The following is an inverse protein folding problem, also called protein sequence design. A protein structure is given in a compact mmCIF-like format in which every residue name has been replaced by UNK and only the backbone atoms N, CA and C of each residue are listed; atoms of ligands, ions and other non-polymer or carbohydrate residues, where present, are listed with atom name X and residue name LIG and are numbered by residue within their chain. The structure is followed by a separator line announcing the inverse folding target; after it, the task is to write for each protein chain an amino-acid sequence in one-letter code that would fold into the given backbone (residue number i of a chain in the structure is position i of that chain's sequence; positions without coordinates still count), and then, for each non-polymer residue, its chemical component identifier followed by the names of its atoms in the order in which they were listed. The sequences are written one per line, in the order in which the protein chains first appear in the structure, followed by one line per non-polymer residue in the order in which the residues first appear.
data_IF_789028091184
#
_entry.id   IF_789028091184
#
_cell.length_a   1.000
_cell.length_b   1.000
_cell.length_c   1.000
_cell.angle_alpha   90.00
_cell.angle_beta   90.00
_cell.angle_gamma   90.00
#
_symmetry.space_group_name_H-M   'P 1'
#
loop_
_entity.id
_entity.type
_entity.pdbx_description
1 polymer ?
#
# COMPACT_ATOMS: atom_id res chain seq x y z
N UNK A 1 -38.24 -12.52 4.54
CA UNK A 1 -37.95 -11.56 4.79
C UNK A 1 -37.87 -10.72 6.41
N UNK A 2 -36.97 -11.00 7.03
CA UNK A 2 -37.25 -10.63 8.44
C UNK A 2 -35.68 -10.51 9.81
N UNK A 3 -34.35 -10.26 8.52
CA UNK A 3 -33.67 -8.81 9.73
C UNK A 3 -33.30 -8.07 8.55
N UNK A 4 -33.79 -7.12 8.87
CA UNK A 4 -32.71 -5.63 8.57
C UNK A 4 -30.95 -6.16 8.43
N UNK A 5 -30.84 -6.11 7.44
CA UNK A 5 -29.17 -5.96 7.40
C UNK A 5 -28.61 -4.31 7.68
N UNK A 6 -29.36 -3.52 7.38
CA UNK A 6 -29.04 -1.96 7.82
C UNK A 6 -29.72 -1.24 8.49
N UNK A 7 -29.41 -0.41 9.19
CA UNK A 7 -30.40 0.84 9.93
C UNK A 7 -31.26 1.64 8.94
N UNK A 8 -31.11 1.98 7.98
CA UNK A 8 -31.00 2.83 7.05
C UNK A 8 -32.28 2.42 5.62
N UNK A 9 -32.08 0.51 6.07
CA UNK A 9 -32.92 -0.42 4.68
C UNK A 9 -32.29 0.14 3.55
N UNK A 10 -31.56 0.75 3.32
CA UNK A 10 -30.83 1.03 2.10
C UNK A 10 -29.58 0.56 1.70
N UNK A 11 -29.74 -0.02 0.38
CA UNK A 11 -28.43 -1.00 -0.26
C UNK A 11 -27.77 -0.32 -1.27
N UNK A 12 -26.12 0.01 -0.85
CA UNK A 12 -25.49 1.00 -2.11
C UNK A 12 -24.64 -0.25 -2.56
N UNK A 13 -25.18 -0.11 -4.27
CA UNK A 13 -24.51 -1.19 -5.23
C UNK A 13 -23.42 -0.35 -5.97
N UNK A 14 -22.31 -1.05 -6.19
CA UNK A 14 -21.33 -0.28 -7.28
C UNK A 14 -21.46 -1.10 -8.11
N UNK A 15 -21.21 -0.84 -9.29
CA UNK A 15 -21.54 -1.27 -10.76
C UNK A 15 -20.10 -0.39 -11.71
N UNK A 16 -19.28 -1.78 -11.97
CA UNK A 16 -17.85 -1.42 -12.49
C UNK A 16 -18.07 -2.73 -13.82
N UNK A 17 -17.04 -2.07 -14.43
CA UNK A 17 -16.58 -2.44 -15.89
C UNK A 17 -14.77 -1.77 -15.54
N UNK A 18 -13.83 -3.11 -16.44
CA UNK A 18 -12.69 -2.27 -16.63
C UNK A 18 -12.33 -0.91 -17.39
N UNK A 19 -13.62 -0.09 -17.25
CA UNK A 19 -13.10 1.14 -17.71
C UNK A 19 -13.78 2.44 -16.99
N UNK A 20 -15.09 1.71 -16.46
CA UNK A 20 -15.96 2.77 -15.45
C UNK A 20 -16.32 2.16 -14.14
N UNK A 21 -16.44 3.09 -12.94
CA UNK A 21 -17.39 2.61 -11.74
C UNK A 21 -18.34 3.77 -11.59
N UNK A 22 -19.90 3.21 -11.53
CA UNK A 22 -20.60 4.08 -11.02
C UNK A 22 -21.60 3.49 -9.84
N UNK A 23 -21.92 4.17 -9.49
CA UNK A 23 -23.27 3.35 -8.00
C UNK A 23 -24.64 4.42 -7.57
N UNK A 24 -25.40 3.31 -7.33
CA UNK A 24 -26.63 3.49 -7.51
C UNK A 24 -27.40 3.31 -5.91
N UNK A 25 -28.20 3.46 -5.23
CA UNK A 25 -28.94 3.05 -3.66
C UNK A 25 -30.47 2.80 -3.97
N UNK A 26 -30.68 2.05 -3.18
CA UNK A 26 -31.98 1.24 -3.52
C UNK A 26 -32.16 1.09 -1.88
N UNK A 27 -34.07 1.12 -1.48
CA UNK A 27 -34.28 1.47 -0.37
C UNK A 27 -35.45 0.33 -0.46
N UNK A 28 -36.01 0.26 -1.50
CA UNK A 28 -37.38 -1.01 -2.18
C UNK A 28 -36.64 -2.07 -2.42
N UNK A 29 -36.98 -2.94 -2.26
CA UNK A 29 -36.78 -4.74 -2.89
C UNK A 29 -38.25 -4.79 -4.17
N UNK A 30 -37.74 -4.02 -4.97
CA UNK A 30 -38.73 -3.81 -6.23
C UNK A 30 -37.63 -4.20 -7.82
N UNK A 31 -37.76 -3.89 -9.10
CA UNK A 31 -37.49 -3.51 -10.36
C UNK A 31 -37.02 -2.10 -9.96
N UNK A 32 -35.44 -1.91 -10.30
CA UNK A 32 -34.81 -1.38 -10.66
C UNK A 32 -34.31 -1.22 -11.93
N UNK A 33 -33.84 0.46 -12.75
CA UNK A 33 -33.28 0.08 -13.93
C UNK A 33 -31.80 1.05 -13.52
N UNK A 34 -30.84 0.70 -14.15
CA UNK A 34 -29.62 1.51 -13.89
C UNK A 34 -29.51 2.08 -15.60
N UNK A 35 -29.10 3.61 -15.99
CA UNK A 35 -29.22 3.59 -16.81
C UNK A 35 -27.56 3.88 -17.45
N UNK A 36 -26.96 3.53 -18.49
CA UNK A 36 -25.90 4.03 -18.85
C UNK A 36 -25.86 4.60 -20.45
N UNK A 37 -25.79 6.38 -20.21
CA UNK A 37 -26.11 6.74 -21.49
C UNK A 37 -24.94 6.22 -22.32
N UNK A 38 -23.65 6.53 -22.31
CA UNK A 38 -22.79 6.33 -22.87
C UNK A 38 -21.62 5.25 -23.04
N UNK A 39 -21.23 4.26 -23.65
CA UNK A 39 -19.90 3.24 -22.98
C UNK A 39 -18.50 4.47 -23.57
N UNK A 40 -17.70 4.09 -22.53
CA UNK A 40 -16.23 5.15 -22.98
C UNK A 40 -15.81 4.43 -24.03
N UNK A 41 -15.90 3.19 -24.61
CA UNK A 41 -15.06 3.04 -25.95
C UNK A 41 -15.88 1.73 -26.44
N UNK A 42 -15.75 1.55 -27.51
CA UNK A 42 -15.68 0.64 -28.11
C UNK A 42 -15.29 -0.98 -27.51
N UNK A 43 -14.09 -1.37 -27.01
CA UNK A 43 -13.78 -1.93 -26.32
C UNK A 43 -14.76 -2.28 -24.86
N UNK A 44 -14.96 -0.97 -24.11
CA UNK A 44 -16.06 -1.46 -23.27
C UNK A 44 -17.32 -2.24 -23.50
N UNK A 45 -18.30 -1.60 -24.25
CA UNK A 45 -19.03 -2.04 -25.15
C UNK A 45 -19.05 -3.54 -25.67
N UNK A 46 -17.67 -4.10 -26.21
CA UNK A 46 -17.08 -5.06 -26.40
C UNK A 46 -17.21 -6.10 -25.09
N UNK A 47 -16.82 -5.66 -24.07
CA UNK A 47 -16.54 -6.35 -22.81
C UNK A 47 -17.81 -6.36 -22.23
N UNK A 48 -18.99 -5.56 -22.24
CA UNK A 48 -20.28 -5.58 -21.95
C UNK A 48 -21.28 -6.48 -22.21
N UNK A 49 -20.59 -6.94 -23.51
CA UNK A 49 -21.76 -7.88 -24.99
C UNK A 49 -20.65 -9.02 -24.26
N UNK A 50 -20.07 -9.50 -23.79
CA UNK A 50 -19.69 -10.86 -23.86
C UNK A 50 -19.14 -10.89 -21.80
N UNK A 51 -19.24 -9.90 -21.29
CA UNK A 51 -18.96 -10.35 -19.46
C UNK A 51 -19.77 -9.83 -18.91
N UNK A 52 -20.54 -8.78 -19.35
CA UNK A 52 -21.33 -8.02 -18.59
C UNK A 52 -21.33 -6.84 -17.50
N UNK A 53 -21.69 -6.57 -17.03
CA UNK A 53 -21.36 -5.43 -15.85
C UNK A 53 -21.13 -6.39 -14.45
N UNK A 54 -19.74 -5.98 -13.82
CA UNK A 54 -19.71 -6.37 -12.93
C UNK A 54 -21.18 -5.72 -11.35
N UNK A 55 -21.67 -5.89 -10.47
CA UNK A 55 -22.15 -5.75 -9.87
C UNK A 55 -22.12 -6.17 -8.08
N UNK A 56 -21.18 -4.61 -7.55
CA UNK A 56 -21.08 -5.47 -6.23
C UNK A 56 -21.95 -4.80 -5.28
N UNK A 57 -22.59 -5.19 -4.34
CA UNK A 57 -23.48 -5.01 -2.66
C UNK A 57 -22.46 -4.44 -1.81
N UNK A 58 -22.29 -3.50 -1.65
CA UNK A 58 -21.65 -2.75 -0.32
C UNK A 58 -22.22 -3.01 1.09
N UNK A 59 -22.03 -4.47 1.82
CA UNK A 59 -22.95 -5.24 2.66
C UNK A 59 -22.87 -4.01 4.14
N UNK A 60 -22.18 -3.30 4.17
CA UNK A 60 -22.19 -2.32 5.28
C UNK A 60 -23.59 -1.69 5.13
N UNK A 61 -23.97 -1.16 4.26
CA UNK A 61 -24.88 -0.03 3.80
C UNK A 61 -24.29 0.89 4.35
N UNK A 62 -25.05 2.30 3.47
CA UNK A 62 -24.51 3.50 3.87
C UNK A 62 -23.78 4.26 5.03
N UNK A 63 -24.71 3.41 6.25
CA UNK A 63 -23.84 3.79 7.53
C UNK A 63 -22.16 3.06 7.57
N UNK A 64 -22.51 2.21 7.40
CA UNK A 64 -21.21 0.99 7.82
C UNK A 64 -20.05 1.77 6.70
N UNK A 65 -20.21 2.37 5.78
CA UNK A 65 -19.76 2.19 4.97
C UNK A 65 -18.91 3.90 5.32
N UNK A 66 -20.27 5.14 5.69
CA UNK A 66 -19.96 5.99 5.80
C UNK A 66 -18.39 6.12 7.40
N UNK A 67 -19.12 4.58 8.28
CA UNK A 67 -18.25 4.64 9.45
C UNK A 67 -16.83 3.98 8.79
N UNK A 68 -16.88 2.89 8.09
CA UNK A 68 -15.62 2.79 6.97
C UNK A 68 -14.71 4.09 6.31
N UNK A 69 -15.45 4.60 5.68
CA UNK A 69 -14.04 6.45 5.02
C UNK A 69 -14.02 6.92 6.67
N UNK A 70 -14.81 6.71 7.65
CA UNK A 70 -14.29 8.14 8.87
C UNK A 70 -13.18 6.74 9.61
N UNK A 71 -13.05 5.77 9.57
CA UNK A 71 -11.66 5.21 9.75
C UNK A 71 -10.94 5.18 9.08
N UNK A 72 -10.61 5.15 7.80
CA UNK A 72 -9.56 5.47 7.04
C UNK A 72 -9.20 6.82 6.58
N UNK A 73 -10.14 7.62 6.15
CA UNK A 73 -9.72 9.12 5.86
C UNK A 73 -8.70 9.58 6.57
N UNK A 74 -9.10 9.35 7.81
CA UNK A 74 -7.82 10.13 9.01
C UNK A 74 -6.70 9.62 8.58
N UNK A 75 -6.55 8.40 8.42
CA UNK A 75 -4.76 7.81 8.46
C UNK A 75 -4.43 8.43 7.23
N UNK A 76 -4.39 9.12 6.32
CA UNK A 76 -3.92 10.01 5.44
C UNK A 76 -3.49 11.48 5.68
N UNK A 77 -4.22 11.43 7.03
CA UNK A 77 -3.33 12.80 6.96
C UNK A 77 -1.99 13.22 7.75
N UNK A 78 -1.52 13.96 7.42
CA UNK A 78 -0.20 14.28 8.11
C UNK A 78 -0.41 15.07 9.27
N UNK A 79 -1.40 15.01 10.93
CA UNK A 79 -1.45 15.43 11.24
C UNK A 79 -1.48 14.61 12.51
N UNK A 80 -0.82 14.94 13.95
CA UNK A 80 -1.31 14.43 15.47
C UNK A 80 -2.89 13.20 15.20
N UNK A 81 -3.83 14.07 14.57
CA UNK A 81 -4.62 12.92 14.60
C UNK A 81 -4.63 11.75 13.43
N UNK A 82 -3.83 11.96 12.46
CA UNK A 82 -3.54 10.81 11.85
C UNK A 82 -2.72 10.19 12.61
N UNK A 83 -2.00 10.39 13.05
CA UNK A 83 -0.41 9.48 13.45
C UNK A 83 -1.17 8.60 14.37
N UNK A 84 -2.48 9.00 15.28
CA UNK A 84 -3.29 9.01 16.48
C UNK A 84 -3.95 7.50 16.09
N UNK A 85 -4.79 8.02 14.70
CA UNK A 85 -5.82 7.10 13.76
C UNK A 85 -4.95 5.85 13.55
N UNK A 86 -3.82 5.76 12.82
CA UNK A 86 -3.22 4.88 12.25
C UNK A 86 -2.24 3.98 13.81
N UNK A 87 -1.98 4.21 14.52
CA UNK A 87 -1.51 4.04 16.06
C UNK A 87 -3.26 3.06 16.45
N UNK A 88 -4.25 3.38 16.27
CA UNK A 88 -5.47 3.39 17.04
C UNK A 88 -5.50 2.25 16.00
N UNK A 89 -5.81 2.18 14.96
CA UNK A 89 -6.29 1.33 13.52
C UNK A 89 -5.35 -0.39 13.80
N UNK A 90 -4.03 -0.14 14.26
CA UNK A 90 -3.19 -0.98 14.06
C UNK A 90 -3.38 -1.68 15.54
N UNK A 91 -3.88 -1.13 16.61
CA UNK A 91 -4.79 -2.03 17.98
C UNK A 91 -5.76 -2.55 17.49
N UNK A 92 -6.52 -1.61 16.67
CA UNK A 92 -7.90 -2.63 16.74
C UNK A 92 -7.70 -3.76 16.04
N UNK A 93 -7.04 -3.58 14.70
CA UNK A 93 -7.10 -4.70 13.42
C UNK A 93 -5.79 -5.96 13.92
N UNK A 94 -4.56 -5.28 14.85
CA UNK A 94 -3.66 -6.40 14.39
C UNK A 94 -3.57 -6.81 16.28
N UNK A 95 -4.25 -5.71 17.14
CA UNK A 95 -3.59 -5.84 18.29
C UNK A 95 -2.53 -5.75 19.04
N UNK A 96 -1.82 -4.77 18.07
CA UNK A 96 -0.50 -4.07 17.74
C UNK A 96 -0.49 -2.63 19.11
N UNK A 97 0.69 -2.22 19.79
CA UNK A 97 0.89 -1.82 20.78
C UNK A 97 2.61 -0.97 20.50
N UNK A 98 2.19 0.54 20.37
CA UNK A 98 3.15 1.29 19.70
C UNK A 98 3.41 2.10 21.25
N UNK A 99 4.76 2.07 21.55
CA UNK A 99 5.27 2.37 22.66
C UNK A 99 6.29 3.36 22.01
N UNK A 100 6.70 4.54 23.19
CA UNK A 100 7.65 5.64 22.62
C UNK A 100 8.71 4.93 23.26
N UNK A 101 9.73 5.10 22.69
CA UNK A 101 11.16 4.30 23.30
C UNK A 101 11.58 5.56 24.14
N UNK A 102 12.60 5.35 24.96
CA UNK A 102 13.53 6.19 26.15
C UNK A 102 14.62 6.98 25.07
N UNK A 103 14.68 8.43 24.96
CA UNK A 103 15.60 9.03 23.97
C UNK A 103 17.25 8.73 25.07
N UNK A 104 17.96 8.83 23.80
CA UNK A 104 17.81 8.89 22.92
C UNK A 104 16.93 7.78 21.39
N UNK A 105 16.60 8.68 20.76
CA UNK A 105 16.08 7.47 19.87
C UNK A 105 16.95 7.41 18.16
N UNK A 106 17.94 7.48 18.13
CA UNK A 106 19.28 7.44 17.16
C UNK A 106 20.32 6.18 18.31
N UNK A 107 20.70 5.12 17.39
CA UNK A 107 21.80 4.28 17.60
C UNK A 107 23.13 5.22 17.16
N UNK A 108 24.85 3.97 17.52
CA UNK A 108 25.73 4.87 17.57
C UNK A 108 25.87 3.68 17.06
N UNK A 109 25.60 4.41 15.30
CA UNK A 109 26.23 3.23 13.95
C UNK A 109 26.82 4.43 13.48
N UNK A 110 27.51 3.92 12.49
CA UNK A 110 28.60 5.08 11.42
C UNK A 110 27.60 4.14 10.21
N UNK A 111 27.76 4.82 9.09
CA UNK A 111 28.46 4.28 7.59
C UNK A 111 28.76 3.40 7.16
N UNK A 112 30.14 3.46 7.90
CA UNK A 112 31.50 2.75 7.65
C UNK A 112 30.75 1.33 8.20
N UNK A 113 29.69 1.16 9.28
CA UNK A 113 29.97 -0.10 9.73
C UNK A 113 28.67 -0.68 9.41
N UNK A 114 28.22 -0.02 8.05
CA UNK A 114 27.07 -0.79 7.61
C UNK A 114 27.65 -1.78 5.96
N UNK A 115 27.08 -2.33 5.79
CA UNK A 115 27.69 -3.63 4.57
C UNK A 115 26.84 -3.73 3.64
N UNK A 116 27.28 -4.18 2.41
CA UNK A 116 26.74 -4.64 1.64
C UNK A 116 25.59 -5.73 1.55
N UNK A 117 24.56 -6.27 1.53
CA UNK A 117 23.01 -6.76 1.77
C UNK A 117 22.59 -6.46 3.32
N UNK A 118 23.28 -5.27 3.57
CA UNK A 118 22.47 -5.21 5.29
C UNK A 118 21.02 -4.54 4.94
N UNK A 119 20.10 -4.47 5.65
CA UNK A 119 18.71 -4.31 5.38
C UNK A 119 17.91 -3.57 6.63
N UNK A 120 17.60 -2.34 5.46
CA UNK A 120 16.56 -1.19 6.10
C UNK A 120 15.29 -1.35 6.04
N UNK A 121 15.05 -1.28 7.65
CA UNK A 121 13.19 -1.68 7.51
C UNK A 121 12.99 -0.34 7.99
N UNK A 122 11.76 0.27 7.30
CA UNK A 122 11.29 1.32 7.53
C UNK A 122 9.49 0.97 7.67
N UNK A 123 9.43 1.94 9.02
CA UNK A 123 7.80 2.00 9.98
C UNK A 123 7.41 3.80 10.09
N UNK A 124 6.24 3.79 9.01
CA UNK A 124 5.64 5.10 8.33
C UNK A 124 4.27 5.22 9.13
N UNK A 125 4.08 5.58 9.97
CA UNK A 125 2.50 6.08 11.17
C UNK A 125 1.89 7.22 11.13
N UNK A 126 2.20 8.40 9.53
CA UNK A 126 1.33 9.49 9.90
C UNK A 126 1.71 9.69 8.07
N UNK A 127 0.48 10.63 7.95
CA UNK A 127 0.62 11.55 6.67
C UNK A 127 0.21 10.42 5.37
N UNK A 128 0.14 10.49 3.93
CA UNK A 128 0.22 9.52 2.70
C UNK A 128 0.78 8.74 2.90
N UNK A 129 1.93 8.22 3.10
CA UNK A 129 2.94 6.73 2.75
C UNK A 129 2.78 6.16 4.25
N UNK A 130 2.47 6.98 5.27
CA UNK A 130 1.86 6.14 6.80
C UNK A 130 0.59 5.38 6.81
N UNK A 131 0.14 5.78 5.83
CA UNK A 131 -1.38 5.58 5.74
C UNK A 131 -1.41 3.70 5.49
N UNK A 132 -0.95 4.06 3.82
CA UNK A 132 -0.41 3.13 2.84
C UNK A 132 0.63 1.47 3.80
N UNK A 133 1.46 2.54 4.45
CA UNK A 133 2.22 1.77 5.10
C UNK A 133 1.53 0.86 6.77
N UNK A 134 0.31 1.55 7.36
CA UNK A 134 -0.48 0.93 8.37
C UNK A 134 -1.05 0.14 7.52
N UNK A 135 -1.91 0.13 6.60
CA UNK A 135 -2.91 -1.03 5.84
C UNK A 135 -1.81 -2.07 5.52
N UNK A 136 -0.25 -1.59 4.71
CA UNK A 136 0.71 -2.88 4.61
C UNK A 136 0.89 -3.74 5.80
N UNK A 137 1.18 -3.04 6.91
CA UNK A 137 1.18 -3.84 8.18
C UNK A 137 0.16 -4.68 8.44
N UNK A 138 -0.64 -3.64 8.50
CA UNK A 138 -2.70 -4.81 8.65
C UNK A 138 -2.33 -6.43 7.84
N UNK A 139 -2.46 -6.11 6.27
CA UNK A 139 -2.46 -7.21 5.71
C UNK A 139 -1.37 -8.04 5.07
N UNK A 140 0.16 -7.47 5.65
CA UNK A 140 1.14 -8.56 5.60
C UNK A 140 1.63 -9.53 7.43
N UNK A 141 0.72 -8.57 8.02
CA UNK A 141 0.95 -9.04 9.83
C UNK A 141 2.22 -8.30 10.39
N UNK A 142 3.21 -7.83 9.40
CA UNK A 142 4.34 -7.24 9.83
C UNK A 142 4.41 -5.73 10.54
N UNK A 143 5.63 -5.13 11.09
CA UNK A 143 5.53 -3.77 11.73
C UNK A 143 6.26 -2.99 10.94
N UNK A 144 6.68 -3.23 10.04
CA UNK A 144 7.46 -2.49 8.85
C UNK A 144 6.52 -2.49 7.27
N UNK A 145 6.14 -1.36 6.50
CA UNK A 145 5.60 -1.08 5.69
C UNK A 145 6.91 -0.81 4.33
N UNK A 146 7.66 -0.30 4.72
CA UNK A 146 9.25 -0.63 3.30
C UNK A 146 10.48 -1.18 3.79
N UNK A 147 11.14 -1.32 2.83
CA UNK A 147 12.83 -1.69 3.17
C UNK A 147 13.42 -1.57 2.04
N UNK A 148 14.47 -1.44 2.19
CA UNK A 148 15.65 -1.42 1.57
C UNK A 148 16.84 -2.06 1.71
N UNK A 149 17.72 -2.30 0.80
CA UNK A 149 19.24 -2.73 1.00
C UNK A 149 20.04 -2.09 0.49
N UNK A 150 21.27 -1.69 1.37
CA UNK A 150 22.93 -1.54 1.35
C UNK A 150 23.97 -2.16 0.76
N UNK A 151 24.28 -1.30 -0.64
CA UNK A 151 25.30 -1.79 -1.16
C UNK A 151 26.56 -0.86 -1.44
N UNK A 152 27.61 -1.45 -1.11
CA UNK A 152 29.23 -0.87 -1.69
C UNK A 152 29.06 -1.09 -2.15
N UNK A 153 30.01 -0.09 -3.32
CA UNK A 153 30.70 0.03 -4.50
C UNK A 153 31.87 -0.74 -4.50
N UNK A 154 32.99 -0.62 -5.47
CA UNK A 154 33.99 -1.08 -5.42
C UNK A 154 35.35 0.14 -5.49
N UNK A 155 34.98 1.22 -4.67
CA UNK A 155 35.26 2.07 -3.68
C UNK A 155 35.10 2.28 -2.46
N UNK A 156 34.45 1.70 -2.09
CA UNK A 156 33.39 1.52 -0.78
C UNK A 156 32.45 2.35 -0.19
N UNK A 157 31.97 3.47 -1.37
CA UNK A 157 30.59 4.15 -0.72
C UNK A 157 29.79 3.33 -0.79
N UNK A 158 28.94 3.97 0.23
CA UNK A 158 27.63 3.17 0.29
C UNK A 158 26.44 3.74 -0.45
N UNK A 159 25.49 2.69 -1.00
CA UNK A 159 24.71 2.79 -1.65
C UNK A 159 23.40 2.75 -1.11
N UNK A 160 21.62 2.79 -1.21
CA UNK A 160 20.64 2.48 -1.08
C UNK A 160 20.15 1.98 -1.95
N UNK A 161 19.37 0.45 -2.54
CA UNK A 161 18.72 0.17 -3.36
C UNK A 161 17.52 -0.11 -2.93
N UNK A 162 16.24 1.02 -3.12
CA UNK A 162 14.58 0.84 -2.79
C UNK A 162 13.73 0.81 -3.58
N UNK A 163 13.00 0.47 -4.02
CA UNK A 163 11.49 0.81 -4.58
C UNK A 163 10.60 1.59 -4.13
N UNK A 164 10.10 2.79 -4.61
CA UNK A 164 9.16 3.44 -4.45
C UNK A 164 9.66 4.67 -3.80
N UNK A 165 10.64 4.84 -4.55
CA UNK A 165 11.62 6.47 -4.99
C UNK A 165 10.74 7.10 -6.06
N UNK A 166 10.46 8.49 -5.53
CA UNK A 166 9.79 9.36 -6.14
C UNK A 166 10.93 10.51 -7.20
N UNK A 167 10.55 10.31 -8.43
CA UNK A 167 11.71 10.77 -9.74
C UNK A 167 11.38 12.63 -10.02
N UNK A 168 12.21 12.68 -10.61
CA UNK A 168 12.00 14.25 -11.22
C UNK A 168 10.43 14.97 -11.30
N UNK A 169 9.85 14.02 -12.20
CA UNK A 169 8.40 13.66 -12.78
C UNK A 169 7.22 13.17 -11.77
N UNK A 170 7.39 12.58 -11.13
CA UNK A 170 6.12 12.16 -9.48
C UNK A 170 6.10 10.97 -9.75
N UNK A 171 7.38 10.02 -10.81
CA UNK A 171 6.66 8.65 -10.95
C UNK A 171 7.31 7.71 -10.14
N UNK A 172 7.01 7.12 -9.25
CA UNK A 172 7.38 6.28 -8.29
C UNK A 172 8.18 5.19 -8.85
N UNK A 173 9.80 4.84 -8.44
CA UNK A 173 10.51 3.50 -9.42
C UNK A 173 11.66 2.98 -8.54
N UNK A 174 12.05 2.34 -8.79
CA UNK A 174 13.48 1.48 -8.11
C UNK A 174 14.63 2.45 -8.56
N UNK A 175 14.80 3.14 -7.50
CA UNK A 175 16.44 3.57 -6.87
C UNK A 175 17.41 3.21 -6.41
N UNK A 176 18.66 3.46 -7.05
CA UNK A 176 19.98 3.44 -6.10
C UNK A 176 20.53 4.89 -5.91
N UNK A 177 20.35 5.06 -4.64
CA UNK A 177 20.72 6.82 -4.26
C UNK A 177 22.30 6.71 -3.21
N UNK A 178 22.87 7.13 -3.30
CA UNK A 178 24.03 7.48 -2.16
C UNK A 178 23.67 7.74 -0.87
N UNK A 179 24.26 6.74 -0.18
CA UNK A 179 23.70 6.84 1.37
C UNK A 179 23.44 8.50 1.92
N UNK A 180 24.37 9.01 1.64
CA UNK A 180 23.97 10.30 2.34
C UNK A 180 22.95 11.22 1.65
N UNK A 181 22.21 11.14 0.52
CA UNK A 181 20.95 11.65 -0.04
C UNK A 181 19.81 10.86 0.53
N UNK A 182 20.13 9.22 0.57
CA UNK A 182 18.79 8.73 0.62
C UNK A 182 18.80 8.97 2.46
N UNK A 183 19.70 9.66 3.33
CA UNK A 183 19.80 9.43 4.44
C UNK A 183 19.27 11.09 5.00
N UNK A 184 19.87 12.01 4.24
CA UNK A 184 18.90 13.35 4.30
C UNK A 184 17.62 13.73 3.80
N UNK A 185 17.83 12.74 2.51
CA UNK A 185 15.64 12.71 2.52
C UNK A 185 15.12 12.19 2.85
N UNK A 186 15.16 11.16 3.78
CA UNK A 186 14.73 10.06 5.01
C UNK A 186 14.54 11.55 6.45
N UNK A 187 15.52 11.94 6.72
CA UNK A 187 15.64 12.91 7.88
C UNK A 187 14.64 14.49 7.17
N UNK A 188 14.61 15.06 6.49
CA UNK A 188 14.67 16.47 5.96
C UNK A 188 13.48 16.40 5.43
N UNK A 189 13.44 15.60 4.12
CA UNK A 189 12.31 15.49 3.30
C UNK A 189 10.82 14.57 3.78
N UNK A 190 11.08 13.38 4.03
CA UNK A 190 10.44 12.81 4.79
C UNK A 190 9.22 13.46 5.82
N UNK A 191 7.90 13.55 5.47
CA UNK A 191 7.14 14.28 6.43
C UNK A 191 6.73 13.24 7.25
N UNK A 192 6.28 12.38 6.83
CA UNK A 192 6.59 10.88 7.53
C UNK A 192 6.89 10.58 8.77
N UNK A 193 8.09 11.24 8.91
CA UNK A 193 8.88 10.92 10.44
C UNK A 193 8.75 9.42 10.24
N UNK A 194 9.55 8.55 9.14
CA UNK A 194 10.06 7.23 9.52
C UNK A 194 10.89 6.67 10.67
N UNK A 195 10.40 5.71 11.64
CA UNK A 195 11.39 4.64 12.30
C UNK A 195 11.93 3.83 11.57
N UNK A 196 13.43 3.98 11.53
CA UNK A 196 14.61 3.25 10.52
C UNK A 196 15.17 3.02 11.43
N UNK A 197 15.26 1.29 10.82
CA UNK A 197 15.47 0.00 11.72
C UNK A 197 16.77 -0.86 11.18
N UNK A 198 18.03 -0.57 11.40
CA UNK A 198 19.12 -1.22 10.39
C UNK A 198 19.10 -2.90 10.98
N UNK A 199 19.27 -3.46 9.97
CA UNK A 199 18.75 -5.35 10.27
C UNK A 199 20.30 -5.78 9.46
N UNK A 200 21.56 -5.86 10.00
CA UNK A 200 22.91 -6.25 9.80
C UNK A 200 22.46 -7.90 9.29
N UNK A 201 23.07 -8.40 7.84
CA UNK A 201 23.69 -9.91 7.75
C UNK A 201 24.12 -10.67 8.67
N UNK A 202 23.42 -11.56 9.22
CA UNK A 202 24.12 -12.40 10.49
C UNK A 202 25.79 -12.82 9.83
N UNK A 203 26.88 -12.94 10.24
CA UNK A 203 28.02 -13.00 9.70
C UNK A 203 28.44 -14.21 8.74
N UNK A 204 27.20 -15.19 8.69
CA UNK A 204 27.76 -16.46 7.65
C UNK A 204 27.08 -16.70 6.64
N UNK A 205 26.38 -15.25 6.99
CA UNK A 205 24.95 -15.33 5.41
C UNK A 205 26.29 -13.83 5.03
N UNK A 206 26.59 -13.15 5.35
CA UNK A 206 27.76 -12.13 4.89
C UNK A 206 28.88 -12.66 4.16
N UNK A 207 29.31 -13.47 4.73
CA UNK A 207 30.88 -14.75 4.19
C UNK A 207 29.97 -14.99 2.66
N UNK A 208 29.06 -15.48 2.39
CA UNK A 208 28.38 -16.00 1.59
C UNK A 208 27.90 -15.03 0.27
N UNK A 209 27.65 -13.99 0.89
CA UNK A 209 26.99 -12.86 0.15
C UNK A 209 27.75 -12.22 -1.05
N UNK A 210 27.21 -12.50 -2.29
CA UNK A 210 27.72 -12.53 -3.73
C UNK A 210 27.72 -10.91 -4.01
N UNK A 211 28.18 -10.06 -3.30
CA UNK A 211 27.91 -8.50 -3.86
C UNK A 211 28.19 -7.99 -5.46
N UNK A 212 28.98 -8.97 -6.08
CA UNK A 212 28.60 -8.68 -7.93
C UNK A 212 27.58 -9.06 -8.43
N UNK A 213 27.07 -10.28 -7.83
CA UNK A 213 25.03 -10.63 -8.18
C UNK A 213 24.44 -9.48 -8.11
N UNK A 214 24.25 -9.06 -6.30
CA UNK A 214 24.02 -8.11 -6.21
C UNK A 214 23.39 -6.64 -6.95
N UNK A 215 25.08 -5.95 -7.39
CA UNK A 215 25.47 -5.01 -7.90
C UNK A 215 24.62 -5.39 -9.59
N UNK A 216 24.38 -6.10 -10.27
CA UNK A 216 24.16 -6.40 -11.41
C UNK A 216 22.62 -6.96 -11.38
N UNK A 217 22.05 -7.17 -10.46
CA UNK A 217 20.73 -7.17 -10.51
C UNK A 217 20.27 -6.10 -9.81
N UNK A 218 20.50 -5.13 -9.08
CA UNK A 218 20.20 -3.62 -8.46
C UNK A 218 20.24 -2.89 -9.73
N UNK A 219 21.22 -2.94 -10.03
CA UNK A 219 21.78 -1.98 -11.54
C UNK A 219 20.34 -2.41 -12.59
N UNK A 220 20.16 -3.68 -12.66
CA UNK A 220 19.18 -3.99 -14.27
C UNK A 220 17.91 -3.71 -13.68
N UNK A 221 17.71 -2.91 -12.51
CA UNK A 221 15.98 -3.01 -12.26
C UNK A 221 16.15 -1.83 -11.87
N UNK A 222 17.44 -0.54 -11.64
CA UNK A 222 17.08 0.87 -11.60
C UNK A 222 16.25 1.53 -12.62
N UNK A 223 15.29 2.67 -12.43
CA UNK A 223 14.60 3.33 -13.25
C UNK A 223 13.29 2.36 -13.66
N UNK A 224 13.25 0.92 -12.98
CA UNK A 224 11.96 0.65 -13.71
C UNK A 224 10.57 1.08 -12.70
N UNK A 225 9.55 0.98 -12.85
CA UNK A 225 8.46 1.04 -12.04
C UNK A 225 7.96 0.95 -11.29
N UNK A 226 7.76 1.75 -10.35
CA UNK A 226 7.39 0.54 -8.66
C UNK A 226 6.70 -0.28 -8.73
N UNK A 227 6.55 -1.55 -8.54
CA UNK A 227 5.63 -2.90 -8.63
C UNK A 227 4.35 -2.85 -7.52
N UNK A 228 3.88 -1.81 -7.29
CA UNK A 228 3.08 -1.30 -6.27
C UNK A 228 1.62 -2.22 -6.69
N UNK A 229 1.23 -2.97 -8.02
CA UNK A 229 0.21 -3.97 -8.64
C UNK A 229 0.71 -5.47 -7.87
N UNK A 230 1.76 -5.65 -7.83
CA UNK A 230 2.69 -6.50 -7.51
C UNK A 230 2.45 -7.08 -5.96
N UNK A 231 2.53 -5.68 -5.16
CA UNK A 231 2.30 -5.57 -3.75
C UNK A 231 1.10 -5.93 -3.24
N UNK A 232 0.23 -5.06 -4.24
CA UNK A 232 -1.15 -5.26 -3.48
C UNK A 232 -1.83 -6.70 -3.85
N UNK A 233 -1.07 -7.61 -5.13
CA UNK A 233 -1.89 -8.67 -5.25
C UNK A 233 -0.70 -9.63 -4.55
N UNK A 234 -0.22 -9.29 -3.85
CA UNK A 234 0.57 -10.24 -2.37
C UNK A 234 -0.01 -10.15 -1.58
N UNK A 235 -1.17 -9.53 -1.41
CA UNK A 235 -2.06 -9.42 -0.65
C UNK A 235 -3.32 -10.61 -0.51
N UNK A 236 -3.00 -10.96 -1.88
CA UNK A 236 -3.70 -12.62 -2.27
C UNK A 236 -2.93 -13.41 -1.94
N UNK A 237 -3.51 -14.41 -0.93
CA UNK A 237 -2.43 -15.76 -0.57
C UNK A 237 -3.37 -16.64 -1.62
N UNK A 238 -4.04 -16.37 -1.58
CA UNK A 238 -5.24 -17.43 -2.31
C UNK A 238 -6.07 -16.86 -3.61
N UNK A 239 -6.50 -18.12 -4.53
CA UNK A 239 -6.90 -17.49 -5.52
C UNK A 239 -8.57 -17.37 -5.38
N UNK A 240 -8.66 -17.45 -3.96
CA UNK A 240 -10.38 -17.45 -3.51
C UNK A 240 -10.47 -17.47 -2.36
N UNK A 241 -9.69 -17.82 -1.29
CA UNK A 241 -10.04 -18.43 -0.15
C UNK A 241 -9.42 -16.64 0.88
N UNK A 242 -8.62 -16.30 0.76
CA UNK A 242 -8.03 -15.44 1.89
C UNK A 242 -8.60 -13.98 1.58
N UNK A 243 -9.68 -13.47 0.68
CA UNK A 243 -10.07 -12.16 0.59
C UNK A 243 -10.71 -11.63 2.07
N UNK A 244 -10.70 -10.84 3.06
CA UNK A 244 -11.43 -10.19 4.03
C UNK A 244 -13.24 -10.01 3.21
N UNK A 245 -14.17 -10.58 4.07
CA UNK A 245 -15.17 -10.63 3.87
C UNK A 245 -15.47 -8.80 3.93
N UNK A 246 -16.55 -8.68 2.84
CA UNK A 246 -17.19 -9.31 1.89
C UNK A 246 -16.30 -8.87 0.32
N UNK A 247 -14.64 -9.17 0.34
CA UNK A 247 -13.96 -9.07 -0.80
C UNK A 247 -14.09 -10.40 -1.42
N UNK A 248 -14.21 -10.51 -2.81
CA UNK A 248 -13.84 -10.95 -3.45
C UNK A 248 -12.68 -11.17 -4.58
N UNK A 249 -12.50 -11.44 -5.84
CA UNK A 249 -11.36 -11.63 -6.64
C UNK A 249 -11.97 -10.85 -7.58
N UNK A 250 -13.03 -10.65 -8.22
CA UNK A 250 -14.20 -9.80 -9.15
C UNK A 250 -13.97 -8.14 -8.55
N UNK A 251 -14.33 -8.43 -7.44
CA UNK A 251 -14.19 -6.63 -6.62
C UNK A 251 -12.72 -6.01 -6.94
N UNK A 252 -11.37 -7.19 -6.44
CA UNK A 252 -10.30 -6.55 -6.22
C UNK A 252 -9.74 -6.37 -7.83
N UNK A 253 -10.18 -7.52 -8.88
CA UNK A 253 -9.86 -6.81 -10.14
C UNK A 253 -10.37 -5.60 -10.45
N UNK A 254 -11.29 -5.61 -10.16
CA UNK A 254 -12.46 -4.10 -10.57
C UNK A 254 -11.92 -2.57 -10.20
N UNK A 255 -11.47 -2.92 -8.78
CA UNK A 255 -11.04 -1.86 -8.23
C UNK A 255 -10.08 -1.45 -8.23
N UNK A 256 -8.56 -2.99 -9.01
CA UNK A 256 -7.52 -1.84 -9.43
C UNK A 256 -7.35 -1.67 -10.55
N UNK A 257 -8.40 -1.91 -11.57
CA UNK A 257 -8.80 -1.38 -12.97
C UNK A 257 -9.10 0.30 -12.81
N UNK A 258 -9.83 0.70 -11.87
CA UNK A 258 -10.35 1.78 -11.78
C UNK A 258 -9.25 2.79 -11.04
N UNK A 259 -8.63 2.39 -9.74
CA UNK A 259 -7.51 3.27 -9.19
C UNK A 259 -6.17 3.45 -10.55
N UNK A 260 -6.04 2.22 -11.71
CA UNK A 260 -5.41 2.35 -12.22
C UNK A 260 -5.62 4.00 -13.41
N UNK A 261 -6.62 3.65 -13.30
CA UNK A 261 -7.04 5.39 -14.23
C UNK A 261 -7.06 6.13 -13.66
N UNK A 262 -7.62 6.40 -12.21
CA UNK A 262 -7.59 7.52 -11.36
C UNK A 262 -6.23 7.79 -10.67
N UNK A 263 -5.15 7.38 -11.06
CA UNK A 263 -3.81 7.96 -10.93
C UNK A 263 -3.43 9.11 -9.74
N UNK A 264 -4.09 8.60 -8.16
CA UNK A 264 -4.09 8.96 -7.27
C UNK A 264 -2.74 9.55 -6.40
#
# INVERSE_FOLDING_TARGET
VSKAHSWTCMDLYVFATPYRVTWDYYFLSREHTVEFDEWESEAELGYVKNRGVSIFLLQAGMVGTLEALWEVFPLFTNTQWGENSNIAFLKKRMGARFEERPKPWVTNITADEIHSGDFLVLSKIRGRWGAFETLEKWVTGSYAGHSAVCLRDSEGKLWVAESGHEDEKGDDIIAILPWEEWWELELTKDDSNPHIALLPLHPDLRAKFNETAAWEYAKSMAGMPYGYHNLIFSWIDTVSENYPEPLDSHLVASVMTVWTQMKP
#
